data_IF_470775353322
#
_entry.id   IF_470775353322
#
_cell.length_a   1.000
_cell.length_b   1.000
_cell.length_c   1.000
_cell.angle_alpha   90.00
_cell.angle_beta   90.00
_cell.angle_gamma   90.00
#
_symmetry.space_group_name_H-M   'P 1'
#
loop_
_entity.id
_entity.type
_entity.pdbx_description
1 polymer ?
#
# COMPACT_ATOMS: atom_id res chain seq x y z
N UNK A 1 -2.54 34.06 -44.69
CA UNK A 1 -1.72 32.85 -44.25
C UNK A 1 -2.20 32.40 -42.93
N UNK A 2 -3.45 31.88 -42.51
CA UNK A 2 -4.48 31.68 -41.55
C UNK A 2 -3.77 30.41 -40.82
N UNK A 3 -2.96 30.44 -40.09
CA UNK A 3 -3.35 29.64 -38.86
C UNK A 3 -4.07 28.85 -38.09
N UNK A 4 -4.76 28.08 -38.71
CA UNK A 4 -5.73 26.98 -38.25
C UNK A 4 -4.99 26.43 -36.69
N UNK A 5 -5.42 26.89 -35.57
CA UNK A 5 -5.46 26.55 -34.42
C UNK A 5 -6.58 25.89 -34.24
N UNK A 6 -6.28 24.10 -34.56
CA UNK A 6 -7.25 23.39 -33.83
C UNK A 6 -7.11 23.21 -32.75
N UNK A 7 -8.44 23.63 -32.34
CA UNK A 7 -9.53 23.54 -31.05
C UNK A 7 -9.00 22.30 -30.89
N UNK A 8 -8.20 21.75 -29.51
CA UNK A 8 -8.51 20.24 -29.54
C UNK A 8 -10.22 20.31 -28.81
N UNK A 9 -10.74 19.01 -28.74
CA UNK A 9 -12.07 19.27 -28.30
C UNK A 9 -12.07 19.54 -26.53
N UNK A 10 -12.74 20.11 -25.95
CA UNK A 10 -12.61 20.84 -24.63
C UNK A 10 -12.98 19.78 -23.98
N UNK A 11 -13.50 18.35 -24.19
CA UNK A 11 -14.56 17.56 -23.75
C UNK A 11 -13.19 16.32 -22.96
N UNK A 12 -11.96 16.72 -23.54
CA UNK A 12 -11.26 15.65 -22.64
C UNK A 12 -9.57 16.25 -21.70
N UNK A 13 -10.37 17.66 -21.33
CA UNK A 13 -9.68 18.53 -20.18
C UNK A 13 -10.70 18.65 -19.18
N UNK A 14 -11.91 18.17 -18.74
CA UNK A 14 -12.62 18.33 -18.14
C UNK A 14 -13.14 17.61 -16.36
N UNK A 15 -12.49 16.62 -16.66
CA UNK A 15 -13.26 15.59 -15.41
C UNK A 15 -11.71 14.76 -14.65
N UNK A 16 -10.62 14.93 -15.16
CA UNK A 16 -9.51 14.84 -14.13
C UNK A 16 -8.05 15.23 -13.46
N UNK A 17 -8.40 16.22 -12.56
CA UNK A 17 -7.51 16.95 -12.19
C UNK A 17 -6.16 16.48 -11.53
N UNK A 18 -5.95 15.24 -11.17
CA UNK A 18 -5.18 14.18 -10.85
C UNK A 18 -4.69 13.14 -11.65
N UNK A 19 -3.35 13.65 -11.87
CA UNK A 19 -2.22 12.84 -12.44
C UNK A 19 -2.17 11.08 -12.26
N UNK A 20 -2.39 10.35 -12.94
CA UNK A 20 -2.34 9.10 -12.55
C UNK A 20 -1.25 8.09 -13.06
N UNK A 21 -0.46 7.91 -12.42
CA UNK A 21 1.11 6.85 -12.84
C UNK A 21 0.57 5.22 -12.45
N UNK A 22 0.76 4.50 -13.94
CA UNK A 22 1.02 3.61 -14.08
C UNK A 22 2.29 2.64 -13.42
N UNK A 23 1.72 2.24 -12.12
CA UNK A 23 3.26 2.02 -11.33
C UNK A 23 2.31 0.56 -10.41
N UNK A 24 3.37 -0.63 -10.83
CA UNK A 24 3.03 -2.13 -10.19
C UNK A 24 3.42 -2.01 -8.98
N UNK A 25 3.04 -1.72 -7.70
CA UNK A 25 4.06 -2.10 -6.49
C UNK A 25 3.28 -2.91 -5.61
N UNK A 26 4.33 -4.22 -5.16
CA UNK A 26 3.13 -5.16 -3.83
C UNK A 26 2.41 -4.17 -2.72
N UNK A 27 1.69 -4.83 -2.50
CA UNK A 27 0.50 -4.24 -1.32
C UNK A 27 -0.23 -5.06 -0.41
N UNK A 28 -0.36 -4.37 0.89
CA UNK A 28 -1.04 -5.51 1.86
C UNK A 28 -2.41 -4.21 2.53
N UNK A 29 -3.59 -4.77 2.30
CA UNK A 29 -4.61 -3.87 2.80
C UNK A 29 -5.37 -4.80 3.75
N UNK A 30 -6.04 -3.85 4.71
CA UNK A 30 -6.75 -3.99 5.85
C UNK A 30 -8.22 -3.84 5.38
N UNK A 31 -9.44 -4.58 5.47
CA UNK A 31 -10.81 -4.26 6.05
C UNK A 31 -10.96 -3.40 7.07
N UNK A 32 -11.68 -2.37 7.52
CA UNK A 32 -12.04 -1.75 8.83
C UNK A 32 -13.52 -1.80 8.20
N UNK A 33 -14.34 -2.33 10.18
CA UNK A 33 -15.50 -1.59 10.39
C UNK A 33 -15.79 -1.18 11.39
N UNK A 34 -16.42 -0.64 12.18
CA UNK A 34 -17.24 -0.15 13.41
C UNK A 34 -16.02 -1.01 14.80
N UNK A 35 -15.57 -2.58 14.09
CA UNK A 35 -15.42 -3.40 15.51
C UNK A 35 -13.74 -3.43 15.67
N UNK A 36 -13.44 -3.01 14.30
CA UNK A 36 -11.75 -2.99 13.56
C UNK A 36 -11.93 -4.00 12.89
N UNK A 37 -10.52 -4.23 12.46
CA UNK A 37 -10.28 -5.03 11.19
C UNK A 37 -10.72 -6.22 11.46
N UNK A 38 -11.40 -6.90 10.43
CA UNK A 38 -12.16 -8.02 10.23
C UNK A 38 -11.80 -8.83 8.53
N UNK A 39 -11.00 -8.29 8.06
CA UNK A 39 -10.55 -8.79 6.98
C UNK A 39 -8.92 -8.21 6.33
N UNK A 40 -7.83 -9.27 6.13
CA UNK A 40 -6.95 -8.81 5.16
C UNK A 40 -6.40 -9.29 4.28
N UNK A 41 -5.54 -8.55 3.40
CA UNK A 41 -5.16 -9.54 2.44
C UNK A 41 -3.95 -9.00 1.32
N UNK A 42 -3.58 -8.94 0.31
CA UNK A 42 -1.96 -8.73 -0.41
C UNK A 42 -2.97 -8.82 -1.99
N UNK A 43 -1.96 -7.69 -2.63
CA UNK A 43 -2.40 -7.25 -4.14
C UNK A 43 -1.44 -6.17 -4.45
N UNK A 44 -1.75 -6.20 -5.37
CA UNK A 44 -0.77 -4.99 -6.25
C UNK A 44 -1.36 -3.47 -7.11
N UNK A 45 -1.04 -2.56 -7.16
CA UNK A 45 -0.87 -1.32 -7.86
C UNK A 45 -1.13 -1.66 -9.16
N UNK A 46 -1.95 -0.73 -9.68
CA UNK A 46 -1.97 -1.12 -11.65
C UNK A 46 -1.67 0.69 -11.14
N UNK A 47 -2.74 1.82 -10.86
CA UNK A 47 -2.33 3.00 -10.60
C UNK A 47 -2.49 3.86 -9.62
N UNK A 48 -2.04 4.88 -8.98
CA UNK A 48 -1.61 5.77 -8.56
C UNK A 48 -1.72 7.43 -8.74
N UNK A 49 -2.45 8.13 -7.89
CA UNK A 49 -2.90 9.60 -8.03
C UNK A 49 -2.43 10.00 -6.89
N UNK A 50 -2.82 11.33 -6.67
CA UNK A 50 -3.20 12.11 -5.26
C UNK A 50 -4.40 11.97 -4.10
N UNK A 51 -5.28 11.48 -5.45
CA UNK A 51 -6.99 11.00 -5.01
C UNK A 51 -6.85 9.80 -4.82
N UNK A 52 -6.46 9.07 -5.79
CA UNK A 52 -7.01 7.34 -5.29
C UNK A 52 -5.94 6.91 -5.54
N UNK A 53 -6.40 5.41 -5.72
CA UNK A 53 -5.58 3.84 -6.35
C UNK A 53 -6.56 3.01 -6.98
N UNK A 54 -5.79 2.41 -7.93
CA UNK A 54 -6.44 0.64 -8.19
C UNK A 54 -5.50 0.25 -8.44
N UNK A 55 -6.23 -0.85 -7.85
CA UNK A 55 -4.93 -2.17 -7.29
C UNK A 55 -6.14 -3.43 -7.73
N UNK A 56 -5.02 -4.36 -7.58
CA UNK A 56 -5.73 -5.97 -7.77
C UNK A 56 -5.85 -6.68 -6.36
N UNK A 57 -6.64 -7.25 -6.22
CA UNK A 57 -7.09 -7.70 -4.98
C UNK A 57 -6.73 -9.50 -4.79
N UNK A 58 -6.60 -10.03 -3.92
CA UNK A 58 -6.50 -11.51 -3.66
C UNK A 58 -8.05 -11.66 -3.09
N UNK A 59 -8.68 -11.18 -2.99
CA UNK A 59 -10.03 -11.11 -2.57
C UNK A 59 -11.32 -10.83 -3.18
N UNK A 60 -12.40 -10.29 -3.12
CA UNK A 60 -13.88 -9.79 -3.75
C UNK A 60 -14.01 -8.79 -2.48
N UNK A 61 -13.32 -7.41 -3.07
CA UNK A 61 -14.05 -6.19 -2.16
C UNK A 61 -15.39 -5.27 -2.24
N UNK A 62 -15.85 -5.25 -1.39
CA UNK A 62 -17.28 -4.31 -1.79
C UNK A 62 -17.06 -2.80 -1.55
N UNK A 63 -18.00 -1.92 -2.67
CA UNK A 63 -17.89 -0.12 -2.85
C UNK A 63 -18.20 -0.32 -1.34
N UNK A 64 -18.02 1.30 -0.87
CA UNK A 64 -18.49 1.46 0.25
C UNK A 64 -17.50 1.09 1.44
N UNK A 65 -16.83 -0.18 1.74
CA UNK A 65 -15.96 -0.26 2.61
C UNK A 65 -14.50 0.89 3.07
N UNK A 66 -14.29 1.15 4.45
CA UNK A 66 -13.54 1.62 4.64
C UNK A 66 -11.83 0.21 4.51
N UNK A 67 -10.90 0.82 3.93
CA UNK A 67 -9.71 0.32 3.82
C UNK A 67 -8.41 0.62 3.57
N UNK A 68 -7.30 0.17 4.35
CA UNK A 68 -6.32 0.49 4.67
C UNK A 68 -5.11 0.10 4.01
N UNK A 69 -4.21 0.52 3.05
CA UNK A 69 -3.48 -0.22 2.42
C UNK A 69 -1.50 0.45 3.12
N UNK A 70 -0.62 -0.88 2.97
CA UNK A 70 0.91 -0.52 3.07
C UNK A 70 1.28 -1.11 2.02
N UNK A 71 1.65 0.13 1.32
CA UNK A 71 2.21 0.15 -0.38
C UNK A 71 3.81 0.00 -0.28
N UNK A 72 4.40 -1.19 -0.56
CA UNK A 72 6.03 -1.00 -0.91
C UNK A 72 6.63 -0.34 -1.98
N UNK A 73 7.32 1.43 -0.98
CA UNK A 73 7.37 2.38 -1.92
C UNK A 73 8.85 2.00 -2.63
N UNK A 74 9.31 2.06 -3.62
CA UNK A 74 10.39 1.68 -4.44
C UNK A 74 11.22 2.81 -3.87
N UNK A 75 11.22 4.20 -3.01
CA UNK A 75 12.08 5.02 -2.73
C UNK A 75 12.43 4.47 -1.55
N UNK A 76 13.99 4.71 -1.30
CA UNK A 76 14.80 4.76 0.01
C UNK A 76 15.25 6.51 0.51
N UNK A 77 15.33 5.82 1.59
CA UNK A 77 16.12 7.67 2.22
C UNK A 77 17.72 7.19 2.72
N UNK A 78 18.46 7.64 1.94
CA UNK A 78 20.04 7.72 2.39
C UNK A 78 20.37 6.67 1.62
N UNK A 79 19.52 5.52 0.45
CA UNK A 79 19.68 4.55 0.02
C UNK A 79 19.88 3.31 0.92
N UNK A 80 19.49 3.75 1.81
CA UNK A 80 19.20 2.21 2.79
C UNK A 80 18.71 2.20 3.53
N UNK A 81 17.03 2.82 3.59
CA UNK A 81 15.86 2.80 4.58
C UNK A 81 14.91 2.81 3.37
N UNK A 82 14.30 1.49 3.36
CA UNK A 82 12.88 1.39 2.32
C UNK A 82 12.19 1.90 3.01
N UNK A 83 11.13 2.94 2.18
CA UNK A 83 9.83 3.17 2.82
C UNK A 83 8.60 2.26 1.64
N UNK A 84 7.36 2.46 3.03
CA UNK A 84 5.91 2.27 3.00
C UNK A 84 5.41 3.51 2.59
N UNK A 85 4.25 3.51 1.64
CA UNK A 85 3.29 4.25 1.87
C UNK A 85 2.01 3.84 2.85
N UNK A 86 1.35 4.44 3.72
CA UNK A 86 0.20 4.34 4.26
C UNK A 86 -0.90 4.87 3.86
N UNK A 87 -1.71 4.27 2.80
CA UNK A 87 -3.13 4.83 3.04
C UNK A 87 -4.47 4.60 3.68
N UNK A 88 -4.74 5.85 4.03
CA UNK A 88 -6.49 5.08 4.42
C UNK A 88 -7.68 5.69 3.29
N UNK A 89 -8.60 4.88 3.16
CA UNK A 89 -9.47 5.71 2.48
C UNK A 89 -11.09 4.75 2.39
N UNK A 90 -11.51 4.97 1.38
CA UNK A 90 -12.69 4.26 0.96
C UNK A 90 -12.65 3.75 -0.48
N UNK A 91 -13.38 2.03 -0.77
CA UNK A 91 -13.65 1.49 -2.01
C UNK A 91 -14.50 2.16 -2.25
N UNK A 92 -14.53 2.78 -3.76
CA UNK A 92 -15.43 3.33 -4.45
C UNK A 92 -15.89 2.80 -6.03
N UNK A 93 -15.01 1.79 -6.25
CA UNK A 93 -15.52 0.27 -7.09
C UNK A 93 -14.81 -0.41 -7.56
N UNK A 94 -15.74 -1.64 -7.89
CA UNK A 94 -14.87 -2.75 -7.74
C UNK A 94 -15.13 -3.36 -9.42
N UNK A 95 -14.24 -4.05 -10.44
CA UNK A 95 -14.83 -4.84 -11.54
C UNK A 95 -13.41 -5.89 -11.66
N UNK A 96 -13.97 -7.08 -11.42
CA UNK A 96 -13.13 -7.80 -12.15
C UNK A 96 -11.69 -8.02 -11.22
N UNK A 97 -11.37 -8.34 -9.67
CA UNK A 97 -10.86 -8.36 -8.99
C UNK A 97 -9.89 -7.04 -9.10
N UNK A 98 -10.29 -5.97 -9.81
CA UNK A 98 -9.83 -4.66 -9.72
C UNK A 98 -10.49 -3.49 -8.59
N UNK A 99 -9.90 -3.16 -7.56
CA UNK A 99 -10.12 -2.06 -6.35
C UNK A 99 -9.91 -0.89 -6.79
N UNK A 100 -11.15 0.31 -6.70
CA UNK A 100 -10.53 1.64 -6.80
C UNK A 100 -10.92 1.93 -5.48
N UNK A 101 -9.91 3.07 -4.93
CA UNK A 101 -10.14 3.73 -3.92
C UNK A 101 -9.68 4.66 -3.81
N UNK A 102 -10.68 5.68 -2.97
CA UNK A 102 -10.12 7.29 -2.69
C UNK A 102 -9.26 7.36 -1.94
N UNK A 103 -8.47 8.37 -1.71
CA UNK A 103 -7.11 8.52 -0.72
C UNK A 103 -8.03 9.41 0.65
N UNK A 104 -8.21 9.31 1.55
CA UNK A 104 -8.84 10.01 2.97
C UNK A 104 -7.07 10.49 3.28
N UNK A 105 -6.24 9.92 3.66
CA UNK A 105 -4.83 10.27 4.38
C UNK A 105 -4.01 9.53 3.85
N UNK A 106 -3.08 9.52 3.81
CA UNK A 106 -1.17 9.03 3.40
C UNK A 106 -0.68 9.15 4.58
N UNK A 107 0.64 8.79 4.57
CA UNK A 107 2.21 8.77 5.30
C UNK A 107 2.65 7.88 4.65
N UNK A 108 4.16 8.40 4.62
CA UNK A 108 5.47 7.68 3.89
C UNK A 108 6.12 7.24 5.38
N UNK A 109 6.18 5.83 5.74
CA UNK A 109 6.65 5.25 6.39
C UNK A 109 7.88 4.70 6.45
N UNK A 110 9.12 4.55 7.37
CA UNK A 110 10.24 3.47 6.77
C UNK A 110 9.90 2.02 7.43
N UNK A 111 10.07 1.15 6.48
CA UNK A 111 10.01 -0.06 6.85
C UNK A 111 11.30 -0.57 7.60
N UNK A 112 10.57 -0.68 8.92
CA UNK A 112 11.61 -1.50 9.93
C UNK A 112 12.46 -2.85 9.30
N UNK A 113 13.91 -2.66 8.98
CA UNK A 113 14.42 -3.46 8.40
C UNK A 113 14.36 -4.92 9.18
N UNK A 114 13.62 -5.57 8.36
CA UNK A 114 13.13 -7.28 8.86
C UNK A 114 14.85 -7.64 9.31
N UNK A 115 15.11 -7.32 10.14
CA UNK A 115 16.77 -8.16 10.67
C UNK A 115 16.40 -9.58 10.74
N UNK A 116 16.82 -10.33 9.76
CA UNK A 116 17.41 -11.27 9.52
C UNK A 116 18.20 -11.58 10.72
N UNK A 117 17.39 -12.47 11.80
CA UNK A 117 18.17 -12.71 12.93
C UNK A 117 19.05 -14.05 12.17
N UNK A 118 20.33 -13.41 11.60
CA UNK A 118 21.84 -14.15 12.09
C UNK A 118 21.92 -14.62 13.01
N UNK A 119 21.12 -15.73 13.67
CA UNK A 119 21.74 -16.89 14.88
C UNK A 119 22.92 -16.90 14.66
N UNK A 120 23.76 -16.04 15.26
CA UNK A 120 24.80 -16.39 15.05
C UNK A 120 25.64 -17.73 14.24
N UNK A 121 26.77 -17.65 14.11
CA UNK A 121 27.84 -18.85 14.32
C UNK A 121 27.84 -19.74 15.74
N UNK A 122 26.91 -20.75 15.81
CA UNK A 122 26.88 -22.06 16.55
C UNK A 122 26.92 -22.98 16.19
N UNK A 123 27.81 -23.72 15.85
CA UNK A 123 27.42 -25.32 15.14
C UNK A 123 26.89 -25.98 15.87
N UNK A 124 24.93 -25.94 14.88
CA UNK A 124 24.53 -26.81 16.10
C UNK A 124 23.54 -27.40 14.49
N UNK A 125 23.77 -28.85 14.19
CA UNK A 125 22.63 -29.81 13.41
C UNK A 125 21.81 -29.14 13.20
N UNK A 126 21.52 -28.77 11.98
CA UNK A 126 19.95 -28.78 11.74
C UNK A 126 18.88 -30.05 11.98
N UNK A 127 18.38 -30.20 12.85
CA UNK A 127 17.34 -31.19 13.16
C UNK A 127 16.08 -30.39 12.08
N UNK A 128 15.79 -30.97 11.47
CA UNK A 128 14.57 -30.66 10.52
C UNK A 128 13.33 -31.81 11.04
N UNK A 129 12.76 -30.96 12.44
CA UNK A 129 11.63 -31.37 12.60
C UNK A 129 10.36 -30.86 11.69
N UNK A 130 10.15 -32.46 11.29
CA UNK A 130 8.74 -32.39 10.43
C UNK A 130 7.46 -31.88 11.13
N UNK A 131 7.58 -31.03 12.06
CA UNK A 131 6.61 -31.12 12.46
C UNK A 131 5.99 -29.56 12.11
N UNK A 132 5.82 -29.49 11.02
CA UNK A 132 5.09 -28.14 10.37
C UNK A 132 3.26 -27.92 10.47
N UNK A 133 2.89 -27.47 11.85
CA UNK A 133 1.83 -26.89 11.57
C UNK A 133 2.18 -26.14 10.58
N UNK A 134 0.99 -26.17 9.66
CA UNK A 134 0.66 -24.48 8.97
C UNK A 134 0.29 -23.51 10.14
N UNK A 135 0.93 -22.80 10.16
CA UNK A 135 0.88 -21.73 11.39
C UNK A 135 0.20 -20.60 10.37
N UNK A 136 -1.32 -20.46 9.87
CA UNK A 136 -2.00 -19.24 9.20
C UNK A 136 -0.68 -17.97 8.89
N UNK A 137 -0.24 -17.74 8.17
CA UNK A 137 0.46 -16.38 7.83
C UNK A 137 0.21 -15.39 8.92
N UNK A 138 0.79 -14.48 10.15
CA UNK A 138 0.54 -13.79 10.91
C UNK A 138 -0.10 -12.74 10.18
N UNK A 139 -1.57 -12.08 10.60
CA UNK A 139 -1.83 -11.08 9.74
C UNK A 139 -0.65 -9.54 9.94
N UNK A 140 -0.51 -9.01 8.77
CA UNK A 140 0.28 -8.15 9.31
C UNK A 140 0.08 -7.14 9.84
N UNK A 141 1.41 -6.95 10.86
CA UNK A 141 1.44 -6.12 11.89
C UNK A 141 1.17 -4.60 11.31
N UNK A 142 0.20 -3.94 11.27
CA UNK A 142 0.01 -2.68 10.99
C UNK A 142 0.28 -1.83 12.15
N UNK A 143 1.22 -0.72 11.76
CA UNK A 143 1.60 -0.07 12.49
C UNK A 143 0.21 0.80 13.11
N UNK A 144 -0.04 0.87 14.40
CA UNK A 144 -0.86 1.88 15.48
C UNK A 144 -0.92 2.75 15.57
N UNK A 145 -1.48 3.54 15.40
CA UNK A 145 -1.90 5.12 15.15
C UNK A 145 -1.77 5.34 16.77
N UNK A 146 -0.65 6.12 16.75
CA UNK A 146 0.02 7.22 18.22
C UNK A 146 1.32 6.66 18.50
N UNK A 147 2.34 6.18 17.66
CA UNK A 147 3.55 6.05 18.05
C UNK A 147 4.41 6.85 16.58
N UNK A 148 4.06 8.38 16.89
CA UNK A 148 4.63 9.11 15.70
C UNK A 148 6.03 9.08 16.72
N UNK A 149 7.15 8.61 15.47
CA UNK A 149 8.50 9.61 16.21
C UNK A 149 8.80 11.03 15.72
N UNK A 150 8.60 11.70 16.78
CA UNK A 150 8.68 12.99 15.91
C UNK A 150 10.36 13.23 16.59
N UNK A 151 10.97 13.01 15.54
CA UNK A 151 12.15 13.54 15.53
C UNK A 151 12.52 15.20 16.02
N UNK A 152 12.80 14.84 17.03
CA UNK A 152 13.46 16.12 18.23
C UNK A 152 14.60 16.77 17.50
N UNK A 153 14.46 17.66 16.15
CA UNK A 153 16.29 17.73 16.13
C UNK A 153 16.33 19.48 17.03
N UNK A 154 17.45 18.73 17.80
CA UNK A 154 18.18 19.69 18.34
C UNK A 154 18.80 19.90 17.95
N UNK A 155 18.88 21.37 17.69
CA UNK A 155 19.42 22.52 16.81
C UNK A 155 21.02 23.21 17.90
#
# INVERSE_FOLDING_TARGET
MTSALRRLPADKLGRRLNWRYPISLALQYQLLNRGGIFQTGVGRTVNISSSGVLFEADAVLTPGMHIELLVEWPARINNEVELNLWLKGKIVRTVGGLAAMTIAWHEYRTRAPTRLRIFGSGNKTLRVDTSTTLESPRPPQWPTPGKSLVARASG
#
